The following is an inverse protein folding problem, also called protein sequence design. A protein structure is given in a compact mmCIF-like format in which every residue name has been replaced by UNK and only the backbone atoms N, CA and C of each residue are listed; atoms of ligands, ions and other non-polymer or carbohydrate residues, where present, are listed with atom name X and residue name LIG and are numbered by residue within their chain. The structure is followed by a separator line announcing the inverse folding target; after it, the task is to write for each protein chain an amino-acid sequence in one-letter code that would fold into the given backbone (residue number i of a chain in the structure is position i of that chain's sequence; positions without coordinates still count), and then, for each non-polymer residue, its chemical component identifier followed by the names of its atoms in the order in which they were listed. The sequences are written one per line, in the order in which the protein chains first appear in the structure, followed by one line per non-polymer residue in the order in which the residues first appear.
data_IF_923356623251
#
_entry.id   IF_923356623251
#
_cell.length_a   1.000
_cell.length_b   1.000
_cell.length_c   1.000
_cell.angle_alpha   90.00
_cell.angle_beta   90.00
_cell.angle_gamma   90.00
#
_symmetry.space_group_name_H-M   'P 1'
#
loop_
_entity.id
_entity.type
_entity.pdbx_description
1 polymer ?
#
# COMPACT_ATOMS: atom_id res chain seq x y z
N UNK A 1 16.58 -5.32 -19.46
CA UNK A 1 15.08 -6.08 -18.98
C UNK A 1 14.04 -5.56 -18.17
N UNK A 2 14.17 -5.25 -17.47
CA UNK A 2 13.35 -4.77 -15.91
C UNK A 2 12.81 -3.50 -16.22
N UNK A 3 13.26 -2.50 -16.91
CA UNK A 3 12.82 -0.95 -17.19
C UNK A 3 11.75 -0.95 -18.91
N UNK A 4 12.17 -2.10 -19.52
CA UNK A 4 11.13 -2.65 -20.41
C UNK A 4 9.85 -2.85 -20.48
N UNK A 5 9.62 -3.95 -19.09
CA UNK A 5 8.62 -4.57 -18.73
C UNK A 5 7.91 -3.15 -17.49
N UNK A 6 8.64 -2.47 -17.08
CA UNK A 6 7.76 -1.44 -16.45
C UNK A 6 7.07 -0.58 -17.47
N UNK A 7 7.87 -0.23 -18.16
CA UNK A 7 7.52 0.76 -19.45
C UNK A 7 6.19 0.10 -20.34
N UNK A 8 6.16 -1.03 -20.29
CA UNK A 8 5.45 -2.22 -21.14
C UNK A 8 3.93 -1.98 -20.11
N UNK A 9 3.91 -1.97 -19.06
CA UNK A 9 2.61 -2.59 -18.03
C UNK A 9 2.67 -0.76 -18.25
N UNK A 10 2.90 0.39 -17.71
CA UNK A 10 2.83 1.37 -17.72
C UNK A 10 1.94 1.78 -19.10
N UNK A 11 2.43 1.39 -20.21
CA UNK A 11 1.57 1.61 -21.21
C UNK A 11 0.27 0.87 -21.50
N UNK A 12 0.24 -0.55 -21.69
CA UNK A 12 -0.93 -1.39 -21.13
C UNK A 12 -1.61 -1.04 -20.20
N UNK A 13 -1.35 -0.29 -19.13
CA UNK A 13 -3.03 0.73 -18.16
C UNK A 13 -3.32 1.72 -18.76
N UNK A 14 -2.56 2.61 -19.59
CA UNK A 14 -2.59 3.83 -20.02
C UNK A 14 -3.91 3.06 -21.01
N UNK A 15 -3.94 2.75 -21.37
CA UNK A 15 -4.15 2.04 -22.83
C UNK A 15 -5.65 1.25 -22.13
N UNK A 16 -5.71 0.31 -20.53
CA UNK A 16 -6.81 0.08 -20.64
C UNK A 16 -7.59 1.24 -19.84
N UNK A 17 -6.94 1.90 -18.96
CA UNK A 17 -7.33 3.31 -18.74
C UNK A 17 -8.52 4.01 -19.69
N UNK A 18 -7.67 4.47 -20.81
CA UNK A 18 -8.27 4.96 -21.59
C UNK A 18 -9.62 4.27 -22.29
N UNK A 19 -9.78 3.51 -22.38
CA UNK A 19 -10.66 2.31 -23.07
C UNK A 19 -11.63 1.86 -21.63
N UNK A 20 -11.59 1.51 -20.78
CA UNK A 20 -12.05 1.03 -19.74
C UNK A 20 -11.64 1.82 -18.27
N UNK A 21 -12.52 2.97 -18.22
CA UNK A 21 -11.86 3.56 -16.48
C UNK A 21 -12.27 3.24 -15.51
N UNK A 22 -13.06 2.28 -15.74
CA UNK A 22 -13.78 1.29 -14.39
C UNK A 22 -12.83 0.03 -13.98
N UNK A 23 -12.40 -0.45 -15.26
CA UNK A 23 -11.94 -1.54 -15.00
C UNK A 23 -10.66 -1.86 -14.20
N UNK A 24 -9.90 -0.47 -14.11
CA UNK A 24 -8.83 -0.12 -13.54
C UNK A 24 -8.56 0.27 -11.71
N UNK A 25 -10.27 0.00 -11.59
CA UNK A 25 -10.69 -0.15 -10.00
C UNK A 25 -11.02 -1.22 -9.59
N UNK A 26 -10.80 -2.26 -10.31
CA UNK A 26 -11.39 -4.19 -10.05
C UNK A 26 -9.97 -4.81 -9.67
N UNK A 27 -9.74 -5.60 -8.95
CA UNK A 27 -9.28 -6.31 -8.39
C UNK A 27 -8.56 -7.26 -9.91
N UNK A 28 -7.80 -7.59 -10.09
CA UNK A 28 -6.70 -8.22 -11.44
C UNK A 28 -6.90 -10.17 -11.26
N UNK A 29 -6.69 -10.32 -10.02
CA UNK A 29 -7.05 -11.25 -9.43
C UNK A 29 -7.19 -11.61 -7.64
N UNK A 30 -7.65 -12.34 -7.75
CA UNK A 30 -7.96 -12.84 -5.88
C UNK A 30 -6.59 -12.10 -5.09
N UNK A 31 -6.37 -11.27 -3.75
CA UNK A 31 -6.04 -11.33 -2.98
C UNK A 31 -5.03 -12.22 -2.47
N UNK A 32 -3.90 -12.33 -2.87
CA UNK A 32 -2.94 -13.72 -1.71
C UNK A 32 -2.58 -13.77 -0.52
N UNK A 33 -3.62 -13.27 0.25
CA UNK A 33 -3.06 -13.28 1.43
C UNK A 33 -3.68 -14.15 2.60
N UNK A 34 -4.82 -15.44 2.22
CA UNK A 34 -5.48 -15.91 2.51
C UNK A 34 -7.05 -15.19 3.38
N UNK A 35 -6.61 -14.22 2.93
CA UNK A 35 -8.29 -13.47 2.95
C UNK A 35 -9.16 -13.02 2.06
N UNK A 36 -10.70 -13.57 1.95
CA UNK A 36 -11.38 -12.95 1.25
C UNK A 36 -11.52 -11.16 1.01
N UNK A 37 -11.93 -10.78 -0.27
CA UNK A 37 -11.66 -9.45 -0.34
C UNK A 37 -13.01 -8.73 0.87
N UNK A 38 -14.40 -9.62 0.87
CA UNK A 38 -15.23 -9.58 2.01
C UNK A 38 -14.55 -9.20 3.49
N UNK A 39 -13.26 -9.45 3.33
CA UNK A 39 -12.59 -9.16 4.57
C UNK A 39 -12.18 -8.36 5.18
N UNK A 40 -12.01 -7.37 3.91
CA UNK A 40 -11.52 -6.17 3.96
C UNK A 40 -12.58 -4.92 3.79
N UNK A 41 -12.45 -4.08 4.65
CA UNK A 41 -13.19 -2.53 5.03
C UNK A 41 -13.03 -1.81 3.69
N UNK A 42 -14.59 -1.40 3.05
CA UNK A 42 -14.44 -0.59 1.58
C UNK A 42 -14.11 1.10 1.90
N UNK A 43 -14.00 1.50 3.01
CA UNK A 43 -14.31 2.77 3.58
C UNK A 43 -12.66 2.84 4.34
N UNK A 44 -12.01 4.17 4.01
CA UNK A 44 -10.51 4.73 4.17
C UNK A 44 -11.18 4.89 5.91
N UNK A 45 -10.21 4.30 7.24
CA UNK A 45 -10.18 4.65 8.19
C UNK A 45 -9.98 5.84 8.57
N UNK A 46 -10.58 7.07 9.61
CA UNK A 46 -10.46 8.38 9.70
C UNK A 46 -9.51 8.53 10.55
N UNK A 47 -8.95 7.71 11.46
CA UNK A 47 -7.90 8.20 11.65
C UNK A 47 -6.51 7.79 10.77
N UNK A 48 -6.31 7.35 9.94
CA UNK A 48 -5.56 6.61 8.78
C UNK A 48 -5.37 8.01 8.20
N UNK A 49 -6.99 8.59 7.58
CA UNK A 49 -7.12 9.98 6.57
C UNK A 49 -6.81 11.53 7.15
N UNK A 50 -6.26 11.03 8.56
CA UNK A 50 -6.15 12.31 9.34
C UNK A 50 -4.74 12.44 10.45
N UNK A 51 -3.67 10.69 9.57
CA UNK A 51 -2.47 10.91 9.95
C UNK A 51 -2.55 11.05 11.94
N UNK A 52 -3.25 9.95 12.53
CA UNK A 52 -3.59 9.62 14.02
C UNK A 52 -3.65 8.04 14.19
N UNK A 53 -3.26 7.63 13.41
CA UNK A 53 -2.77 6.03 13.99
C UNK A 53 -2.51 5.32 14.95
N UNK A 54 -1.60 6.48 15.45
CA UNK A 54 -0.52 6.21 16.68
C UNK A 54 0.90 5.37 16.27
N UNK A 55 0.48 4.99 15.20
CA UNK A 55 1.82 4.74 14.47
C UNK A 55 2.97 5.81 13.69
N UNK A 56 3.78 6.60 14.28
CA UNK A 56 4.37 7.41 14.40
C UNK A 56 5.09 7.88 12.81
N UNK A 57 5.79 7.04 12.26
CA UNK A 57 6.09 7.13 10.56
C UNK A 57 5.22 7.01 9.83
N UNK A 58 3.91 6.58 9.97
CA UNK A 58 2.96 6.57 9.27
C UNK A 58 1.81 7.65 9.06
N UNK A 59 2.01 8.31 11.10
CA UNK A 59 1.15 9.26 10.72
C UNK A 59 2.01 10.71 9.93
N UNK A 60 3.51 10.52 9.94
CA UNK A 60 3.76 11.19 9.70
C UNK A 60 3.97 11.27 8.09
N UNK A 61 3.95 10.19 7.31
CA UNK A 61 3.58 9.97 6.06
C UNK A 61 2.19 10.52 5.78
N UNK A 62 1.58 10.48 6.20
CA UNK A 62 0.03 10.45 6.02
C UNK A 62 -0.15 12.28 5.81
N UNK A 63 1.03 12.88 7.30
CA UNK A 63 0.76 14.48 7.20
C UNK A 63 1.55 15.08 6.03
N UNK A 64 2.57 14.29 5.82
CA UNK A 64 3.24 14.75 4.90
C UNK A 64 3.15 14.88 3.08
N UNK A 65 1.73 14.30 3.27
CA UNK A 65 0.82 13.29 1.88
C UNK A 65 0.06 14.77 1.49
N UNK A 66 -0.82 14.97 2.97
CA UNK A 66 -1.69 15.86 3.20
C UNK A 66 -1.30 17.57 2.78
N UNK A 67 -0.34 17.72 3.33
CA UNK A 67 0.48 19.05 3.63
C UNK A 67 0.99 19.45 2.03
N UNK A 68 1.77 18.83 1.86
CA UNK A 68 2.39 19.00 0.59
C UNK A 68 2.07 18.09 -1.16
N UNK A 69 1.39 17.24 -0.89
CA UNK A 69 0.78 16.51 -2.10
C UNK A 69 2.40 15.77 -2.67
N UNK A 70 3.45 15.70 -1.59
CA UNK A 70 4.38 14.34 -2.05
C UNK A 70 4.70 13.44 -1.23
N UNK A 71 5.43 11.90 -1.47
CA UNK A 71 5.68 11.24 -0.85
C UNK A 71 6.58 10.51 -1.53
N UNK A 72 7.74 10.03 -1.21
CA UNK A 72 8.77 9.50 -1.65
C UNK A 72 8.58 8.07 -2.14
N UNK A 73 8.35 7.50 -3.12
CA UNK A 73 8.20 6.38 -3.69
C UNK A 73 7.77 5.11 -2.53
N UNK A 74 9.31 4.78 -2.23
CA UNK A 74 9.01 3.96 -0.51
C UNK A 74 7.82 4.52 0.70
N UNK A 75 7.81 5.65 1.03
CA UNK A 75 7.13 6.28 1.87
C UNK A 75 5.17 6.03 1.25
N UNK A 76 5.37 6.03 -0.30
CA UNK A 76 4.12 5.73 -0.81
C UNK A 76 4.16 4.21 -0.79
N UNK A 77 5.00 3.30 -0.62
CA UNK A 77 4.54 2.05 -0.52
C UNK A 77 4.10 1.09 0.85
N UNK A 78 4.99 1.97 1.64
CA UNK A 78 4.67 1.62 3.00
C UNK A 78 3.37 2.16 4.01
N UNK A 79 3.27 3.14 3.39
CA UNK A 79 1.54 3.56 3.69
C UNK A 79 0.54 2.62 3.06
N UNK A 80 0.90 2.49 1.76
CA UNK A 80 -0.14 1.49 1.05
C UNK A 80 -0.44 0.30 1.80
N UNK A 81 0.91 -0.20 2.18
CA UNK A 81 1.14 -1.93 2.62
C UNK A 81 0.52 -1.66 3.93
N UNK A 82 0.79 -0.59 5.04
CA UNK A 82 -0.12 -0.59 6.29
C UNK A 82 -1.38 -0.60 6.25
N UNK A 83 -2.00 0.75 5.17
CA UNK A 83 -3.74 0.49 4.81
C UNK A 83 -4.06 -1.18 4.24
N UNK A 84 -3.36 -1.44 3.39
CA UNK A 84 -4.07 -2.79 3.34
C UNK A 84 -3.73 -4.03 3.93
N UNK A 85 -2.70 -3.90 4.73
CA UNK A 85 -1.99 -5.26 5.35
C UNK A 85 -2.46 -5.30 6.80
N UNK A 86 -2.22 -4.37 7.22
CA UNK A 86 -2.58 -4.29 9.00
C UNK A 86 -3.90 -3.47 9.20
N UNK A 87 -4.40 -2.91 8.75
CA UNK A 87 -5.70 -1.78 8.88
C UNK A 87 -7.02 -2.57 7.95
N UNK A 88 -6.27 -3.68 6.81
CA UNK A 88 -7.67 -4.70 6.49
C UNK A 88 -8.19 -3.67 5.53
N UNK A 89 -8.12 -2.59 4.54
CA UNK A 89 -8.75 -1.65 4.06
C UNK A 89 -8.32 -2.43 2.97
N UNK A 90 -9.42 -2.29 1.35
CA UNK A 90 -9.55 -2.72 0.06
C UNK A 90 -8.44 -1.57 -0.72
N UNK A 91 -7.58 -1.77 -1.54
CA UNK A 91 -6.34 -1.01 -1.93
C UNK A 91 -7.15 0.26 -2.77
N UNK A 92 -8.57 -0.15 -3.02
CA UNK A 92 -9.24 1.04 -3.86
C UNK A 92 -9.44 2.15 -3.04
N UNK A 93 -9.54 2.07 -1.78
CA UNK A 93 -10.02 3.21 -0.20
C UNK A 93 -8.75 3.79 -1.01
N UNK A 94 -7.72 3.11 0.08
CA UNK A 94 -6.48 3.96 -0.01
C UNK A 94 -5.89 4.64 -1.30
N UNK A 95 -6.23 4.31 -2.40
CA UNK A 95 -5.29 4.77 -3.73
C UNK A 95 -6.71 6.07 -4.48
N UNK A 96 -7.75 6.37 -3.90
CA UNK A 96 -8.57 7.34 -4.06
C UNK A 96 -8.52 7.89 -3.40
N UNK A 97 -7.86 8.08 -1.95
CA UNK A 97 -7.20 8.72 -1.36
C UNK A 97 -5.64 9.53 -1.61
N UNK A 98 -5.19 8.78 -1.90
CA UNK A 98 -4.08 8.98 -2.66
C UNK A 98 -4.10 10.26 -3.77
N UNK A 99 -5.17 9.74 -4.74
CA UNK A 99 -5.10 10.36 -5.69
C UNK A 99 -5.53 12.17 -5.43
N UNK A 100 -6.95 11.88 -4.25
CA UNK A 100 -7.21 13.51 -4.23
C UNK A 100 -5.56 14.56 -3.28
N UNK A 101 -4.88 13.94 -2.99
CA UNK A 101 -3.82 14.39 -2.48
C UNK A 101 -2.50 14.92 -3.68
N UNK A 102 -2.32 13.79 -4.18
CA UNK A 102 -0.86 13.79 -4.92
C UNK A 102 -1.10 14.74 -5.88
N UNK A 103 -0.09 15.48 -5.83
CA UNK A 103 0.28 16.34 -7.26
C UNK A 103 0.67 16.27 -8.40
N UNK A 104 0.87 14.63 -8.33
CA UNK A 104 2.03 14.08 -9.63
C UNK A 104 1.11 12.72 -9.94
N UNK A 105 -0.44 12.30 -9.11
CA UNK A 105 -0.67 11.07 -9.53
C UNK A 105 -1.44 11.22 -10.70
N UNK A 106 -0.74 10.29 -11.36
CA UNK A 106 -1.28 9.26 -12.49
C UNK A 106 -2.28 8.07 -12.20
N UNK A 107 -3.27 7.80 -12.47
CA UNK A 107 -4.22 6.94 -11.81
C UNK A 107 -4.61 5.87 -12.34
N UNK A 108 -2.99 5.80 -13.75
CA UNK A 108 -2.92 4.12 -13.72
C UNK A 108 -1.60 3.71 -13.07
N UNK A 109 -0.84 4.35 -13.03
CA UNK A 109 0.33 4.19 -12.48
C UNK A 109 0.06 3.79 -10.99
N UNK A 110 -0.71 5.09 -10.38
CA UNK A 110 -0.95 5.07 -8.87
C UNK A 110 -1.64 3.41 -8.76
N UNK A 111 -2.68 3.02 -9.39
CA UNK A 111 -3.47 1.80 -9.34
C UNK A 111 -2.86 0.55 -9.34
N UNK A 112 -1.80 0.35 -10.58
CA UNK A 112 -1.25 -0.66 -10.38
C UNK A 112 -0.24 -0.90 -9.54
N UNK A 113 0.14 0.34 -8.88
CA UNK A 113 1.35 -0.06 -7.66
C UNK A 113 0.69 -0.21 -6.39
N UNK A 114 -1.01 0.09 -6.06
CA UNK A 114 -1.50 -0.47 -5.05
C UNK A 114 -2.25 -1.61 -5.41
N UNK A 115 -2.46 -2.40 -6.01
CA UNK A 115 -2.70 -3.65 -6.76
C UNK A 115 -1.84 -4.51 -6.71
N UNK A 116 -0.21 -4.03 -6.59
CA UNK A 116 0.95 -4.71 -6.62
C UNK A 116 1.06 -5.26 -5.25
N UNK A 117 0.68 -3.84 -4.25
CA UNK A 117 0.81 -3.93 -2.86
C UNK A 117 0.40 -5.00 -2.34
N UNK A 118 -1.25 -4.59 -2.68
CA UNK A 118 -2.06 -5.92 -2.18
C UNK A 118 -1.86 -7.46 -2.45
N UNK A 119 -1.07 -7.35 -3.52
CA UNK A 119 -0.93 -8.61 -4.42
C UNK A 119 -2.53 -9.41 -5.30
N UNK A 120 -3.08 -8.02 -5.53
CA UNK A 120 -4.21 -8.57 -6.42
C UNK A 120 -3.35 -8.41 -7.84
N UNK A 121 -2.03 -7.89 -7.96
CA UNK A 121 -1.13 -8.22 -9.52
C UNK A 121 -0.17 -8.41 -9.15
N UNK A 122 0.11 -9.56 -8.32
CA UNK A 122 1.76 -9.52 -7.90
C UNK A 122 1.42 -11.11 -7.39
N UNK A 123 2.37 -11.82 -7.25
CA UNK A 123 2.74 -13.35 -6.29
C UNK A 123 2.90 -13.16 -4.95
N UNK A 124 2.92 -12.50 -4.48
CA UNK A 124 2.73 -12.14 -2.87
C UNK A 124 2.40 -10.70 -1.81
N UNK A 125 2.04 -10.63 -1.11
CA UNK A 125 1.90 -9.59 -0.34
C UNK A 125 2.98 -8.81 -0.16
N UNK A 126 2.96 -7.22 -0.05
CA UNK A 126 3.89 -6.40 -0.22
C UNK A 126 4.03 -6.04 1.36
N UNK A 127 5.03 -6.48 2.25
CA UNK A 127 4.70 -5.43 3.66
C UNK A 127 6.32 -5.10 4.36
N UNK A 128 6.78 -4.23 4.92
CA UNK A 128 8.06 -4.05 5.17
C UNK A 128 7.82 -3.94 6.87
N UNK A 129 9.00 -3.51 7.49
CA UNK A 129 9.26 -3.90 9.02
C UNK A 129 9.67 -2.44 9.47
N UNK A 130 10.19 -1.91 11.04
CA UNK A 130 10.50 -0.68 11.11
C UNK A 130 12.42 -0.18 10.31
N UNK A 131 13.17 -1.26 10.29
CA UNK A 131 14.19 -1.31 9.36
C UNK A 131 13.82 -1.13 8.72
N UNK A 132 13.18 -0.92 7.32
CA UNK A 132 12.85 -0.80 6.51
C UNK A 132 12.75 0.85 6.05
N UNK A 133 11.76 1.29 6.55
CA UNK A 133 11.52 2.45 7.08
C UNK A 133 12.93 3.29 7.37
N UNK A 134 13.67 2.99 8.28
CA UNK A 134 14.78 3.47 9.06
C UNK A 134 15.76 3.77 7.39
N UNK A 135 15.95 2.28 6.79
CA UNK A 135 16.77 2.68 6.01
C UNK A 135 16.40 3.26 4.63
N UNK A 136 15.47 3.67 4.26
CA UNK A 136 14.26 3.82 2.86
C UNK A 136 14.16 5.74 3.20
N UNK A 137 13.45 6.02 4.05
CA UNK A 137 12.66 7.21 4.10
C UNK A 137 13.68 8.48 4.84
N UNK A 138 14.57 7.90 5.34
CA UNK A 138 16.10 9.19 6.05
C UNK A 138 15.51 9.43 7.10
N UNK A 139 16.42 10.31 7.96
CA UNK A 139 16.92 10.69 8.77
C UNK A 139 15.31 11.30 9.75
N UNK A 140 14.72 12.04 9.47
CA UNK A 140 13.50 12.66 9.86
C UNK A 140 12.34 11.85 9.78
N UNK A 141 12.24 10.77 9.23
CA UNK A 141 11.29 9.95 9.93
C UNK A 141 11.53 9.34 11.36
N UNK A 142 10.41 9.03 11.93
CA UNK A 142 10.45 8.80 13.44
C UNK A 142 9.94 7.05 13.20
N UNK A 143 11.43 6.38 13.75
CA UNK A 143 11.59 5.18 13.45
C UNK A 143 11.99 4.44 14.63
N UNK A 144 11.43 5.73 15.79
CA UNK A 144 11.84 4.79 17.60
C UNK A 144 10.88 3.55 17.61
N UNK A 145 11.19 1.91 18.12
CA UNK A 145 10.44 1.52 17.89
C UNK A 145 9.09 1.58 18.89
N UNK A 146 9.35 2.14 20.38
CA UNK A 146 8.11 2.37 21.19
C UNK A 146 7.27 3.18 20.63
N UNK A 147 7.28 3.90 19.30
CA UNK A 147 6.04 4.82 18.90
C UNK A 147 5.69 4.01 17.74
N UNK A 148 6.18 2.68 17.21
CA UNK A 148 5.70 2.13 15.84
C UNK A 148 6.01 0.37 16.37
N UNK A 149 5.39 0.15 17.55
CA UNK A 149 5.61 -0.80 18.24
C UNK A 149 5.07 -1.96 17.27
N UNK A 150 3.35 -2.03 16.06
CA UNK A 150 3.11 -2.84 15.00
C UNK A 150 3.88 -3.42 13.86
N UNK A 151 5.22 -2.28 13.73
CA UNK A 151 5.96 -2.55 12.68
C UNK A 151 7.33 -2.69 13.87
N UNK A 152 7.55 -2.91 14.63
CA UNK A 152 8.81 -3.62 15.51
C UNK A 152 9.12 -4.39 15.35
N UNK A 153 9.39 -5.18 14.45
CA UNK A 153 8.96 -7.32 14.70
C UNK A 153 9.88 -7.29 13.11
N UNK A 154 10.00 -8.83 13.09
CA UNK A 154 11.27 -9.16 12.23
C UNK A 154 10.42 -9.14 11.24
N UNK A 155 10.63 -9.51 9.68
CA UNK A 155 10.05 -9.82 8.56
C UNK A 155 9.06 -11.22 8.70
N UNK A 156 9.44 -12.15 8.84
CA UNK A 156 9.02 -13.65 9.35
C UNK A 156 7.53 -13.38 10.19
N UNK A 157 8.35 -12.62 11.56
CA UNK A 157 6.87 -12.52 12.36
C UNK A 157 5.67 -11.43 11.74
N UNK A 158 6.09 -10.68 11.21
CA UNK A 158 5.17 -9.84 10.53
C UNK A 158 4.34 -10.51 9.76
N UNK A 159 4.81 -11.46 8.68
CA UNK A 159 4.11 -12.22 7.78
C UNK A 159 3.21 -13.10 8.71
N UNK A 160 3.68 -13.81 9.57
CA UNK A 160 2.92 -14.60 10.53
C UNK A 160 1.24 -14.35 11.02
N UNK A 161 2.10 -12.89 11.29
CA UNK A 161 0.55 -11.97 12.13
C UNK A 161 -0.05 -11.68 11.19
N UNK A 162 -0.02 -11.28 9.72
CA UNK A 162 -0.39 -10.39 9.14
C UNK A 162 -1.73 -11.29 8.05
N UNK A 163 -0.63 -12.69 7.69
CA UNK A 163 -1.00 -13.69 7.58
C UNK A 163 -1.04 -14.89 7.22
N UNK A 164 -2.07 -15.34 8.53
CA UNK A 164 -2.09 -16.32 9.11
C UNK A 164 -2.60 -17.46 8.52
N UNK A 165 -3.03 -17.35 7.52
CA UNK A 165 -4.13 -17.84 6.57
C UNK A 165 -3.42 -18.46 5.43
N UNK A 166 -2.06 -17.94 5.15
CA UNK A 166 -1.64 -17.98 3.80
C UNK A 166 -0.87 -19.20 3.41
N UNK A 167 -1.38 -20.15 2.48
CA UNK A 167 -0.86 -21.61 2.30
C UNK A 167 -2.05 -22.62 2.89
N UNK A 168 -2.95 -21.62 3.63
CA UNK A 168 -3.91 -22.85 4.32
C UNK A 168 -4.86 -22.96 3.01
N UNK A 169 -6.41 -23.87 2.89
CA UNK A 169 -6.94 -24.18 1.86
C UNK A 169 -7.69 -23.10 1.29
N UNK A 170 -7.73 -22.21 1.25
CA UNK A 170 -7.86 -20.78 0.39
C UNK A 170 -6.79 -19.82 0.06
N UNK A 171 -5.60 -20.79 0.21
CA UNK A 171 -4.52 -20.23 -0.56
C UNK A 171 -3.32 -20.19 -1.82
#
# INVERSE_FOLDING_TARGET
EKFIQELAWRDYWQRIYATYPDRIWQDVEPYKTGFDASEYEDDLPRDIANGATGVACIDQFVNMLADTGYLHNHARMYLAAYIVHWRRVRWQAGARWFLQHLLDGDPASNNLSWQWIASTFSNKPYIFNLDNVAKYCGADINTVPRHNLVLDQSYERLSDLLFPHMGGPHG
#
